data_IF_744219412362
#
_entry.id   IF_744219412362
#
_cell.length_a   1.000
_cell.length_b   1.000
_cell.length_c   1.000
_cell.angle_alpha   90.00
_cell.angle_beta   90.00
_cell.angle_gamma   90.00
#
_symmetry.space_group_name_H-M   'P 1'
#
loop_
_entity.id
_entity.type
_entity.pdbx_description
1 polymer ?
#
# COMPACT_ATOMS: atom_id res chain seq x y z
N UNK A 1 -3.40 0.73 -5.79
CA UNK A 1 -3.31 -0.09 -6.75
C UNK A 1 -3.20 -1.18 -5.46
N UNK A 2 -4.07 -2.54 -5.78
CA UNK A 2 -3.87 -3.68 -4.98
C UNK A 2 -3.61 -5.11 -5.83
N UNK A 3 -2.63 -5.41 -5.36
CA UNK A 3 -1.59 -6.62 -5.83
C UNK A 3 -2.31 -7.78 -5.71
N UNK A 4 -2.67 -8.58 -6.65
CA UNK A 4 -3.65 -10.08 -5.80
C UNK A 4 -2.49 -10.89 -6.20
N UNK A 5 -2.27 -12.17 -5.74
CA UNK A 5 -1.42 -13.24 -6.17
C UNK A 5 -2.40 -14.19 -7.12
N UNK A 6 -1.43 -14.95 -8.33
CA UNK A 6 -2.56 -15.69 -9.02
C UNK A 6 -2.78 -17.10 -8.02
N UNK A 7 -4.03 -17.71 -7.84
CA UNK A 7 -4.56 -18.69 -6.92
C UNK A 7 -3.82 -20.02 -7.43
N UNK A 8 -2.96 -20.77 -6.89
CA UNK A 8 -2.53 -22.38 -7.74
C UNK A 8 -3.69 -23.27 -7.55
N UNK A 9 -4.30 -23.10 -8.78
CA UNK A 9 -5.57 -24.29 -8.56
C UNK A 9 -5.05 -25.64 -7.79
N UNK A 10 -5.83 -26.50 -7.81
CA UNK A 10 -5.29 -27.91 -7.32
C UNK A 10 -5.45 -28.97 -8.00
N UNK A 11 -4.02 -29.58 -8.43
CA UNK A 11 -4.31 -30.86 -9.34
C UNK A 11 -5.28 -31.79 -9.04
N UNK A 12 -6.29 -32.03 -9.94
CA UNK A 12 -7.09 -33.39 -9.71
C UNK A 12 -6.41 -34.72 -9.35
N UNK A 13 -6.25 -35.62 -8.84
CA UNK A 13 -6.17 -36.86 -8.50
C UNK A 13 -7.40 -37.99 -8.46
N UNK A 14 -7.45 -38.58 -9.56
CA UNK A 14 -8.60 -39.45 -9.92
C UNK A 14 -7.87 -40.75 -9.33
N UNK A 15 -8.02 -41.15 -8.31
CA UNK A 15 -8.03 -42.58 -8.26
C UNK A 15 -9.15 -43.70 -7.04
N UNK A 16 -10.24 -44.32 -8.04
CA UNK A 16 -11.19 -45.03 -7.72
C UNK A 16 -10.47 -46.46 -7.18
N UNK A 17 -11.23 -46.65 -6.25
CA UNK A 17 -11.45 -48.23 -5.24
C UNK A 17 -11.88 -48.15 -3.71
N UNK A 18 -13.04 -48.58 -3.90
CA UNK A 18 -13.91 -50.33 -3.41
C UNK A 18 -13.40 -50.28 -2.29
N UNK A 19 -14.99 -50.69 -1.63
CA UNK A 19 -15.63 -51.54 -0.60
C UNK A 19 -14.52 -51.96 0.62
N UNK A 20 -15.15 -52.01 1.64
CA UNK A 20 -14.56 -52.38 3.40
C UNK A 20 -15.56 -52.11 4.34
N UNK A 21 -16.59 -53.04 4.06
CA UNK A 21 -17.40 -52.91 5.45
C UNK A 21 -17.26 -53.26 7.17
N UNK A 22 -17.12 -52.69 7.65
CA UNK A 22 -17.10 -53.44 9.38
C UNK A 22 -17.14 -52.04 10.43
N UNK A 23 -18.07 -52.72 11.26
CA UNK A 23 -18.51 -52.26 12.50
C UNK A 23 -18.59 -50.66 12.97
N UNK A 24 -19.79 -49.98 13.95
CA UNK A 24 -20.11 -49.30 14.30
C UNK A 24 -19.46 -49.48 16.00
N UNK A 25 -18.74 -48.65 16.42
CA UNK A 25 -18.19 -48.23 18.05
C UNK A 25 -18.71 -47.28 18.11
N UNK A 26 -19.60 -47.09 18.82
CA UNK A 26 -20.07 -45.70 19.96
C UNK A 26 -19.29 -45.51 21.22
N UNK A 27 -18.35 -44.52 20.86
CA UNK A 27 -17.67 -43.74 21.83
C UNK A 27 -17.97 -42.74 22.11
N UNK A 28 -18.59 -41.85 23.09
CA UNK A 28 -18.61 -41.23 24.41
C UNK A 28 -18.08 -39.54 23.47
N UNK A 29 -19.05 -38.58 23.58
CA UNK A 29 -19.19 -37.20 23.37
C UNK A 29 -18.33 -36.57 24.69
N UNK A 30 -17.10 -36.59 24.08
CA UNK A 30 -16.18 -35.37 24.50
C UNK A 30 -17.00 -34.33 24.43
N UNK A 31 -17.73 -33.25 24.97
CA UNK A 31 -17.80 -31.97 24.80
C UNK A 31 -16.18 -31.37 24.47
N UNK A 32 -16.13 -31.15 23.43
CA UNK A 32 -14.68 -29.94 23.10
C UNK A 32 -15.45 -28.97 23.29
N UNK A 33 -14.98 -27.62 24.56
CA UNK A 33 -15.41 -26.53 24.45
C UNK A 33 -14.94 -25.61 23.18
N UNK A 34 -15.84 -25.73 22.23
CA UNK A 34 -15.16 -24.65 21.32
C UNK A 34 -14.98 -23.15 22.11
N UNK A 35 -13.91 -23.40 22.46
CA UNK A 35 -13.27 -21.65 22.97
C UNK A 35 -13.56 -20.77 21.41
N UNK A 36 -14.50 -20.09 22.25
CA UNK A 36 -14.73 -18.91 20.87
C UNK A 36 -13.78 -17.95 20.97
N UNK A 37 -13.10 -17.94 19.25
CA UNK A 37 -12.55 -16.05 19.56
C UNK A 37 -13.36 -15.73 18.47
N UNK A 38 -14.48 -15.33 19.56
CA UNK A 38 -14.93 -13.99 19.20
C UNK A 38 -13.83 -13.22 19.80
N UNK A 39 -13.70 -13.16 18.07
CA UNK A 39 -13.18 -11.75 17.45
C UNK A 39 -13.59 -10.66 17.24
N UNK A 40 -13.80 -9.98 18.47
CA UNK A 40 -14.35 -8.53 18.48
C UNK A 40 -13.65 -7.82 17.05
N UNK A 41 -14.43 -7.77 16.00
CA UNK A 41 -14.31 -6.96 14.98
C UNK A 41 -14.93 -5.60 15.78
N UNK A 42 -14.13 -4.97 16.22
CA UNK A 42 -14.24 -3.45 16.27
C UNK A 42 -14.55 -2.83 14.62
N UNK A 43 -15.79 -2.67 14.80
CA UNK A 43 -16.13 -1.84 13.59
C UNK A 43 -15.30 -0.46 13.56
N UNK A 44 -14.46 -0.66 12.89
CA UNK A 44 -13.70 0.76 12.76
C UNK A 44 -14.47 2.38 12.13
N UNK A 45 -15.18 2.83 13.19
CA UNK A 45 -16.07 4.06 13.46
C UNK A 45 -15.26 4.50 11.81
N UNK A 46 -16.17 4.82 10.25
CA UNK A 46 -16.21 5.45 9.49
C UNK A 46 -15.13 6.80 10.39
N UNK A 47 -14.11 7.55 10.03
CA UNK A 47 -13.73 8.56 10.54
C UNK A 47 -14.74 9.36 9.22
N UNK A 48 -15.69 10.14 9.94
CA UNK A 48 -16.81 11.51 9.68
C UNK A 48 -15.68 12.70 9.00
N UNK A 49 -14.54 12.76 8.00
CA UNK A 49 -13.64 14.00 8.21
C UNK A 49 -15.24 15.02 7.83
N UNK A 50 -15.01 15.68 9.30
CA UNK A 50 -16.03 16.74 8.61
C UNK A 50 -14.95 17.19 8.20
N UNK A 51 -15.60 18.31 7.10
CA UNK A 51 -14.90 19.08 6.57
C UNK A 51 -14.50 20.19 6.78
N UNK A 52 -14.88 20.29 8.09
CA UNK A 52 -14.64 21.34 9.20
C UNK A 52 -13.40 21.26 9.57
N UNK A 53 -12.74 19.84 9.53
CA UNK A 53 -11.71 19.49 10.52
C UNK A 53 -10.09 19.95 9.81
N UNK A 54 -9.56 21.04 10.73
CA UNK A 54 -8.33 21.28 10.08
C UNK A 54 -7.42 20.21 10.12
N UNK A 55 -6.24 20.24 8.55
CA UNK A 55 -5.44 19.49 8.13
C UNK A 55 -4.59 20.16 7.67
N UNK A 56 -3.33 19.60 8.09
CA UNK A 56 -2.04 20.15 7.17
C UNK A 56 -2.20 20.27 5.62
N UNK A 57 -1.70 20.91 5.06
CA UNK A 57 -1.84 21.14 3.81
C UNK A 57 -0.96 19.66 3.12
N UNK A 58 0.30 19.16 3.45
CA UNK A 58 1.07 19.08 3.17
C UNK A 58 1.15 17.32 3.89
N UNK A 59 1.38 17.10 4.76
CA UNK A 59 0.70 15.46 5.49
C UNK A 59 -0.90 15.08 5.41
N UNK A 60 -1.45 16.33 5.61
CA UNK A 60 -3.22 15.85 5.48
C UNK A 60 -3.53 15.22 6.52
N UNK A 61 -3.21 14.83 7.96
CA UNK A 61 -3.31 14.84 9.34
C UNK A 61 -3.60 16.15 10.26
N UNK A 62 -4.53 15.68 10.56
CA UNK A 62 -4.65 16.64 11.66
C UNK A 62 -3.67 17.81 12.41
N UNK A 63 -3.13 18.75 13.00
CA UNK A 63 -2.23 19.48 13.11
C UNK A 63 -1.35 18.79 14.49
N UNK A 64 -2.36 17.91 15.56
CA UNK A 64 -2.03 17.28 16.44
C UNK A 64 -1.32 16.07 16.00
N UNK A 65 -1.20 15.54 14.78
CA UNK A 65 -0.52 14.45 14.25
C UNK A 65 0.19 14.70 13.42
N UNK A 66 0.70 15.94 12.75
CA UNK A 66 1.36 16.58 11.69
C UNK A 66 2.76 15.90 11.81
N UNK A 67 3.12 15.29 10.88
CA UNK A 67 4.18 14.31 10.63
C UNK A 67 5.39 15.29 9.63
N UNK A 68 5.44 16.56 9.01
CA UNK A 68 6.05 16.97 7.92
C UNK A 68 7.77 17.05 8.75
N UNK A 69 7.51 17.26 9.85
CA UNK A 69 8.87 17.46 10.76
C UNK A 69 9.92 16.32 10.61
N UNK A 70 8.86 15.27 10.06
CA UNK A 70 9.86 13.71 9.57
C UNK A 70 9.86 13.76 8.31
N UNK A 71 10.23 13.95 7.54
CA UNK A 71 9.78 14.01 6.11
C UNK A 71 11.41 14.14 5.51
N UNK A 72 11.61 13.08 4.98
CA UNK A 72 12.51 13.02 4.22
C UNK A 72 13.07 12.56 2.73
N UNK A 73 13.63 13.63 2.32
CA UNK A 73 13.46 12.90 0.83
C UNK A 73 13.95 11.46 0.80
N UNK A 74 13.19 10.85 -0.22
CA UNK A 74 13.50 9.48 -0.99
C UNK A 74 14.65 9.60 -2.66
N UNK A 75 15.33 9.68 -2.36
CA UNK A 75 16.43 9.89 -4.05
C UNK A 75 16.76 8.55 -4.23
N UNK A 76 16.21 8.54 -5.99
CA UNK A 76 16.57 7.25 -6.24
C UNK A 76 16.52 7.56 -8.16
N UNK A 77 17.56 6.42 -8.36
CA UNK A 77 18.07 7.10 -9.97
C UNK A 77 16.65 6.72 -10.86
N UNK A 78 15.86 5.52 -10.50
CA UNK A 78 14.47 5.63 -11.20
C UNK A 78 13.56 6.57 -10.91
N UNK A 79 12.95 7.04 -12.02
CA UNK A 79 12.04 7.97 -11.84
C UNK A 79 10.78 7.57 -11.51
N UNK A 80 9.38 7.62 -10.32
CA UNK A 80 8.40 7.35 -10.23
C UNK A 80 7.32 8.66 -10.15
N UNK A 81 6.69 8.08 -11.12
CA UNK A 81 5.53 9.32 -11.06
C UNK A 81 3.63 7.78 -10.97
N UNK A 82 3.20 9.09 -10.57
CA UNK A 82 1.80 8.42 -10.17
C UNK A 82 0.77 9.10 -10.82
N UNK A 83 -0.17 8.42 -11.41
CA UNK A 83 -1.53 8.72 -11.95
C UNK A 83 -2.64 8.68 -11.03
N UNK A 84 -3.14 9.43 -10.47
CA UNK A 84 -3.91 9.12 -9.22
C UNK A 84 -5.61 9.77 -9.74
N UNK A 85 -6.41 8.47 -9.35
CA UNK A 85 -7.88 8.55 -9.95
C UNK A 85 -8.49 10.04 -8.82
N UNK A 86 -9.02 11.25 -9.72
CA UNK A 86 -9.79 12.05 -8.90
C UNK A 86 -10.63 11.80 -7.59
N UNK A 87 -10.98 10.70 -7.40
CA UNK A 87 -11.28 10.52 -5.68
C UNK A 87 -10.63 9.92 -5.23
N UNK A 88 -9.08 9.74 -5.32
CA UNK A 88 -8.31 9.07 -4.44
C UNK A 88 -7.15 10.37 -4.15
N UNK A 89 -7.46 10.94 -5.01
CA UNK A 89 -6.55 12.46 -4.86
C UNK A 89 -6.46 13.46 -3.52
N UNK A 90 -8.14 13.31 -2.80
CA UNK A 90 -8.29 13.69 -2.16
C UNK A 90 -8.96 13.43 -1.18
N UNK A 91 -8.00 11.96 -0.58
CA UNK A 91 -8.20 11.01 0.29
C UNK A 91 -6.98 11.43 1.31
N UNK A 92 -6.84 11.62 2.73
CA UNK A 92 -5.88 11.69 3.22
C UNK A 92 -4.30 10.69 3.39
N UNK A 93 -5.21 9.47 3.19
CA UNK A 93 -4.78 8.16 3.06
C UNK A 93 -4.20 8.08 1.95
N UNK A 94 -4.17 8.47 0.43
CA UNK A 94 -3.59 8.45 -0.87
C UNK A 94 -2.16 7.91 -0.43
N UNK A 95 -1.93 6.98 -0.78
CA UNK A 95 -0.45 6.48 -0.83
C UNK A 95 0.49 7.18 -1.89
N UNK A 96 -0.16 7.37 -3.02
CA UNK A 96 0.22 8.12 -4.80
C UNK A 96 0.49 9.39 -3.81
N UNK A 97 -0.56 10.15 -3.45
CA UNK A 97 -0.05 11.45 -2.85
C UNK A 97 1.49 11.39 -1.75
N UNK A 98 1.31 10.44 -1.07
CA UNK A 98 2.70 10.30 0.09
C UNK A 98 4.20 9.95 -1.21
N UNK A 99 4.17 9.50 -2.28
CA UNK A 99 5.46 9.09 -3.08
C UNK A 99 5.29 10.68 -3.34
N UNK A 100 4.66 11.20 -3.90
CA UNK A 100 4.59 12.64 -4.80
C UNK A 100 5.69 13.49 -3.68
N UNK A 101 5.25 13.34 -2.51
CA UNK A 101 5.36 13.93 -1.21
C UNK A 101 6.72 13.93 -1.16
N UNK A 102 7.47 12.41 -1.02
CA UNK A 102 8.57 12.32 -0.47
C UNK A 102 9.69 11.56 -1.69
N UNK A 103 9.48 11.32 -2.53
CA UNK A 103 10.15 10.80 -4.05
C UNK A 103 10.59 12.15 -4.26
N UNK A 104 11.90 12.52 -4.57
CA UNK A 104 12.48 13.16 -5.09
C UNK A 104 12.31 13.66 -6.88
N UNK A 105 11.81 14.31 -7.51
CA UNK A 105 11.47 14.74 -8.50
C UNK A 105 10.59 13.57 -8.87
N UNK A 106 9.34 13.07 -8.54
CA UNK A 106 8.27 12.61 -8.47
C UNK A 106 7.11 13.30 -8.91
N UNK A 107 6.20 12.99 -9.71
CA UNK A 107 5.78 13.83 -10.41
C UNK A 107 3.89 13.37 -10.51
N UNK A 108 3.16 13.60 -10.24
CA UNK A 108 2.22 13.66 -9.27
C UNK A 108 0.86 14.25 -10.94
N UNK A 109 -0.14 13.28 -11.21
CA UNK A 109 -1.02 13.61 -12.63
C UNK A 109 -2.38 12.97 -12.34
N UNK A 110 -3.36 13.92 -11.83
CA UNK A 110 -4.69 13.69 -11.33
C UNK A 110 -5.35 12.87 -12.92
N UNK A 111 -6.00 11.80 -12.71
CA UNK A 111 -7.09 11.06 -13.77
C UNK A 111 -8.25 11.45 -13.66
N UNK A 112 -9.35 12.09 -14.54
CA UNK A 112 -10.19 12.98 -15.20
C UNK A 112 -10.75 12.03 -16.16
N UNK A 113 -12.10 10.95 -15.86
CA UNK A 113 -12.59 10.46 -16.76
C UNK A 113 -12.52 11.02 -17.89
N UNK A 114 -13.50 12.09 -17.95
CA UNK A 114 -13.65 13.36 -19.40
C UNK A 114 -12.62 13.73 -19.48
N UNK A 115 -11.35 13.67 -19.04
CA UNK A 115 -10.03 14.55 -19.76
C UNK A 115 -9.13 14.07 -19.19
N UNK A 116 -8.31 12.73 -19.22
CA UNK A 116 -7.34 11.81 -19.12
C UNK A 116 -6.35 12.85 -19.07
N UNK A 117 -4.72 12.92 -18.86
CA UNK A 117 -3.78 13.18 -19.45
C UNK A 117 -3.30 12.45 -20.56
N UNK A 118 -2.45 13.77 -21.16
CA UNK A 118 -1.65 12.63 -22.41
C UNK A 118 -0.61 12.44 -22.43
N UNK A 119 -0.10 11.55 -23.22
CA UNK A 119 1.49 10.80 -22.82
C UNK A 119 2.30 11.88 -22.77
N UNK A 120 2.52 12.81 -23.92
CA UNK A 120 3.44 13.66 -23.51
C UNK A 120 4.01 14.19 -22.42
N UNK A 121 2.88 14.67 -21.55
CA UNK A 121 2.34 15.26 -20.42
C UNK A 121 3.40 14.42 -19.35
N UNK A 122 2.94 13.41 -19.37
CA UNK A 122 3.51 11.62 -18.50
C UNK A 122 4.86 11.41 -18.80
N UNK A 123 5.11 11.20 -19.98
CA UNK A 123 6.44 10.30 -20.17
C UNK A 123 7.44 11.26 -19.93
N UNK A 124 8.67 10.82 -19.79
CA UNK A 124 9.85 11.90 -19.43
C UNK A 124 11.02 11.28 -20.97
N UNK A 125 11.24 12.10 -21.03
CA UNK A 125 12.25 12.16 -22.52
C UNK A 125 13.40 11.14 -22.10
N UNK A 126 13.83 10.41 -23.29
CA UNK A 126 15.16 9.31 -22.88
C UNK A 126 15.21 8.39 -21.61
N UNK A 127 13.72 8.07 -21.00
CA UNK A 127 13.58 6.84 -20.03
C UNK A 127 12.21 5.77 -20.79
N UNK A 128 12.54 4.72 -20.25
CA UNK A 128 11.52 3.62 -21.02
C UNK A 128 10.11 3.45 -19.68
N UNK A 129 9.43 4.22 -20.33
CA UNK A 129 7.89 4.07 -19.23
C UNK A 129 7.53 2.86 -18.77
N UNK A 130 7.63 1.95 -18.02
CA UNK A 130 7.03 1.19 -17.03
C UNK A 130 5.48 1.67 -16.29
N UNK A 131 4.50 0.30 -16.62
CA UNK A 131 3.55 0.84 -15.83
C UNK A 131 3.13 -0.70 -14.81
N UNK A 132 3.11 -0.69 -13.92
CA UNK A 132 2.86 -1.70 -12.80
C UNK A 132 1.61 -2.31 -13.12
N UNK A 133 1.42 -3.57 -13.21
CA UNK A 133 -0.08 -4.54 -12.94
C UNK A 133 0.27 -5.89 -12.63
N UNK A 134 -0.61 -6.15 -12.04
CA UNK A 134 -0.17 -7.65 -11.66
C UNK A 134 -0.41 -9.03 -12.98
N UNK A 135 -0.56 -8.35 -14.51
CA UNK A 135 -0.66 -9.18 -15.66
C UNK A 135 0.59 -8.56 -16.14
N UNK A 136 1.24 -7.86 -16.13
CA UNK A 136 2.03 -7.46 -16.54
C UNK A 136 3.43 -8.55 -17.40
N UNK A 137 4.28 -8.57 -17.47
CA UNK A 137 5.51 -9.07 -17.66
C UNK A 137 6.46 -9.65 -17.13
N UNK A 138 7.26 -10.22 -16.79
CA UNK A 138 8.33 -10.25 -15.71
C UNK A 138 9.61 -9.02 -15.53
N UNK A 139 9.57 -8.92 -14.43
CA UNK A 139 11.12 -7.70 -14.14
C UNK A 139 11.96 -8.24 -15.22
N UNK A 140 12.45 -7.79 -16.68
CA UNK A 140 13.94 -7.63 -16.79
C UNK A 140 15.04 -7.63 -16.13
N UNK A 141 15.85 -8.95 -16.37
CA UNK A 141 17.27 -8.81 -15.85
C UNK A 141 17.88 -7.98 -15.89
N UNK A 142 18.92 -6.86 -15.15
CA UNK A 142 19.63 -5.94 -15.72
C UNK A 142 19.34 -5.04 -15.69
N UNK A 143 17.77 -4.27 -15.67
CA UNK A 143 17.20 -3.57 -16.02
C UNK A 143 18.26 -2.08 -15.46
N UNK A 144 18.13 -0.80 -16.23
CA UNK A 144 19.26 0.35 -15.78
C UNK A 144 17.97 1.01 -15.28
N UNK A 145 17.81 1.36 -14.00
CA UNK A 145 16.95 2.14 -13.53
C UNK A 145 17.16 3.95 -14.07
N UNK A 146 18.17 4.15 -13.68
CA UNK A 146 18.47 5.55 -14.51
C UNK A 146 17.82 5.92 -15.83
N UNK A 147 17.59 4.89 -16.30
CA UNK A 147 17.16 4.65 -17.97
C UNK A 147 15.30 4.50 -17.48
N UNK A 148 14.82 3.96 -16.72
CA UNK A 148 13.48 3.71 -16.54
C UNK A 148 12.71 4.75 -15.62
N UNK A 149 11.29 4.99 -16.02
CA UNK A 149 10.38 5.78 -15.98
C UNK A 149 9.18 4.44 -15.29
N UNK A 150 8.99 5.04 -13.81
CA UNK A 150 7.77 4.12 -13.59
C UNK A 150 6.65 4.77 -13.38
N UNK A 151 5.29 4.49 -14.07
CA UNK A 151 4.15 4.81 -13.69
C UNK A 151 3.50 4.10 -12.78
N UNK A 152 2.67 4.78 -11.25
CA UNK A 152 2.27 4.22 -10.59
C UNK A 152 0.75 4.29 -10.65
N UNK A 153 -0.66 3.24 -10.92
CA UNK A 153 -1.90 3.64 -10.43
C UNK A 153 -2.32 3.90 -9.28
N UNK A 154 -2.76 4.76 -8.76
CA UNK A 154 -3.41 4.93 -7.86
C UNK A 154 -4.67 4.96 -7.48
N UNK A 155 -5.81 4.27 -6.89
CA UNK A 155 -7.01 3.84 -6.99
C UNK A 155 -7.61 2.83 -6.73
N UNK A 156 -8.63 2.37 -6.64
CA UNK A 156 -9.27 1.35 -6.35
C UNK A 156 -9.20 0.40 -7.48
N UNK A 157 -9.44 -1.14 -7.75
CA UNK A 157 -9.09 -1.52 -8.55
C UNK A 157 -10.28 -1.50 -10.05
N UNK A 158 -11.17 -0.95 -9.68
CA UNK A 158 -12.11 -0.49 -11.34
C UNK A 158 -11.22 0.83 -11.25
N UNK A 159 -10.63 1.55 -10.61
CA UNK A 159 -10.54 3.26 -11.01
C UNK A 159 -8.75 2.87 -11.98
N UNK A 160 -8.04 1.79 -11.18
CA UNK A 160 -6.83 1.40 -11.86
C UNK A 160 -6.92 1.10 -13.07
N UNK A 161 -8.26 -0.11 -13.48
CA UNK A 161 -8.73 -0.70 -14.70
C UNK A 161 -9.27 0.28 -15.51
N UNK A 162 -9.90 1.65 -15.09
CA UNK A 162 -10.12 2.38 -16.06
C UNK A 162 -8.75 3.28 -16.36
N UNK A 163 -8.04 4.05 -15.53
CA UNK A 163 -6.93 4.37 -15.92
C UNK A 163 -5.84 3.37 -16.91
N UNK A 164 -5.67 2.53 -16.78
CA UNK A 164 -4.76 1.31 -17.16
C UNK A 164 -5.49 1.29 -18.96
N UNK A 165 -6.80 1.19 -18.95
CA UNK A 165 -7.66 1.28 -20.37
C UNK A 165 -7.20 2.59 -21.21
N UNK A 166 -6.59 3.79 -20.44
CA UNK A 166 -6.35 4.71 -21.13
C UNK A 166 -4.43 4.71 -21.42
N UNK A 167 -4.10 4.31 -20.32
CA UNK A 167 -2.25 4.34 -20.21
C UNK A 167 -1.67 3.12 -20.72
N UNK A 168 -2.43 2.01 -20.88
CA UNK A 168 -1.80 0.79 -20.74
C UNK A 168 -0.76 0.80 -22.03
N UNK A 169 -1.18 1.22 -23.51
CA UNK A 169 0.05 1.27 -24.69
C UNK A 169 0.52 2.36 -24.66
N UNK A 170 1.13 3.31 -23.16
CA UNK A 170 2.25 4.04 -23.09
C UNK A 170 3.42 3.16 -22.98
N UNK A 171 3.46 2.12 -22.59
CA UNK A 171 4.60 1.55 -21.73
C UNK A 171 4.73 0.04 -21.57
N UNK A 172 5.75 -0.03 -21.31
CA UNK A 172 5.45 -1.72 -20.98
C UNK A 172 5.19 -1.90 -19.64
N UNK A 173 3.85 -3.22 -19.59
CA UNK A 173 3.22 -3.29 -18.36
C UNK A 173 4.18 -4.15 -17.34
N UNK A 174 4.56 -3.74 -16.54
CA UNK A 174 5.51 -4.82 -15.75
C UNK A 174 4.71 -5.74 -14.61
N UNK A 175 4.89 -6.47 -14.09
CA UNK A 175 4.79 -7.86 -12.61
C UNK A 175 5.59 -7.32 -11.67
N UNK A 176 5.32 -7.31 -10.36
CA UNK A 176 6.48 -7.82 -9.43
C UNK A 176 6.06 -8.91 -8.70
N UNK A 177 7.16 -9.87 -8.37
CA UNK A 177 7.38 -11.02 -6.89
C UNK A 177 6.89 -9.93 -5.67
N UNK A 178 5.48 -9.98 -5.46
CA UNK A 178 4.71 -9.53 -4.01
C UNK A 178 4.84 -10.72 -2.84
N UNK A 179 5.15 -10.40 -1.71
CA UNK A 179 4.94 -11.34 -1.16
C UNK A 179 5.12 -10.47 0.31
N UNK A 180 4.38 -11.43 1.42
CA UNK A 180 4.48 -10.78 2.74
C UNK A 180 3.08 -10.17 3.18
N UNK A 181 2.68 -10.17 4.43
CA UNK A 181 1.87 -9.31 4.70
C UNK A 181 1.77 -7.67 4.27
N UNK A 182 0.43 -7.31 3.93
CA UNK A 182 0.43 -5.47 3.89
C UNK A 182 0.87 -4.62 5.19
N UNK A 183 1.48 -3.71 5.03
CA UNK A 183 2.05 -2.98 6.29
C UNK A 183 0.68 -1.53 6.27
N UNK A 184 -0.01 -1.32 5.19
CA UNK A 184 -1.11 -0.28 5.11
C UNK A 184 -2.62 -0.80 5.88
N UNK A 185 -2.22 -0.57 6.93
CA UNK A 185 -3.42 -0.79 8.09
C UNK A 185 -4.05 -0.09 8.11
N UNK A 186 -4.48 1.33 7.21
CA UNK A 186 -5.36 2.66 7.23
C UNK A 186 -6.72 1.80 6.38
N UNK A 187 -6.57 1.04 5.58
CA UNK A 187 -7.80 0.14 4.92
C UNK A 187 -8.07 -0.94 5.61
N UNK A 188 -9.48 -1.07 5.44
CA UNK A 188 -10.55 -2.04 6.41
C UNK A 188 -9.70 -3.86 5.41
N UNK A 189 -9.08 -4.45 5.83
CA UNK A 189 -9.02 -6.16 6.06
C UNK A 189 -8.35 -5.87 4.51
N UNK A 190 -6.75 -5.87 4.93
CA UNK A 190 -5.41 -6.56 3.57
C UNK A 190 -6.34 -7.63 3.59
N UNK A 191 -6.81 -7.94 2.32
CA UNK A 191 -6.35 -9.27 1.91
C UNK A 191 -5.35 -9.53 1.50
N UNK A 192 -5.05 -11.23 1.32
CA UNK A 192 -3.90 -11.69 0.83
C UNK A 192 -3.66 -11.00 -0.50
N UNK A 193 -2.44 -10.35 -1.01
CA UNK A 193 -1.95 -9.94 -2.15
C UNK A 193 -2.23 -8.83 -2.93
N UNK A 194 -3.35 -7.68 -1.55
CA UNK A 194 -3.42 -6.44 -1.60
C UNK A 194 -2.61 -5.46 -1.01
N UNK A 195 -1.96 -4.78 -1.62
CA UNK A 195 -0.18 -3.60 -1.26
C UNK A 195 -1.68 -2.32 -1.69
N UNK A 196 -0.75 -1.62 -0.81
CA UNK A 196 -0.81 -0.04 -1.66
C UNK A 196 0.24 0.54 -2.68
N UNK A 197 -0.01 1.26 -3.65
CA UNK A 197 0.27 2.20 -4.48
C UNK A 197 2.20 2.27 -3.82
N UNK A 198 2.38 2.25 -2.62
CA UNK A 198 3.92 2.89 -2.48
C UNK A 198 4.28 1.75 -1.94
N UNK A 199 3.61 0.60 -1.59
CA UNK A 199 4.31 -0.95 -1.35
C UNK A 199 4.58 -0.97 -2.42
N UNK A 200 4.07 -1.51 -3.58
CA UNK A 200 4.10 -1.41 -5.17
C UNK A 200 5.28 -1.01 -5.43
N UNK A 201 5.59 0.42 -4.95
CA UNK A 201 6.94 1.01 -5.45
C UNK A 201 7.99 0.27 -4.83
N UNK A 202 8.18 0.12 -3.47
CA UNK A 202 8.91 -0.16 -2.43
C UNK A 202 9.20 -1.88 -3.01
N UNK A 203 8.35 -2.64 -3.54
CA UNK A 203 9.40 -4.18 -4.28
C UNK A 203 9.44 -3.61 -5.54
N UNK A 204 8.90 -2.54 -6.05
CA UNK A 204 10.08 -2.23 -7.85
C UNK A 204 11.60 -1.64 -7.21
N UNK A 205 11.37 -0.90 -6.09
CA UNK A 205 13.16 -0.35 -5.69
C UNK A 205 13.86 -1.91 -5.37
N UNK A 206 13.11 -2.49 -4.34
CA UNK A 206 13.64 -4.02 -3.51
C UNK A 206 14.47 -4.75 -5.45
N UNK A 207 13.16 -4.68 -6.02
CA UNK A 207 13.78 -5.86 -7.08
C UNK A 207 14.72 -5.25 -8.05
N UNK A 208 14.77 -4.41 -7.94
CA UNK A 208 15.76 -3.63 -8.84
C UNK A 208 17.29 -2.89 -8.05
N UNK A 209 17.33 -3.45 -6.61
CA UNK A 209 18.34 -3.51 -5.78
C UNK A 209 18.45 -1.80 -5.46
N UNK A 210 17.17 -1.42 -5.30
CA UNK A 210 17.49 0.15 -4.98
C UNK A 210 17.23 0.01 -3.39
N UNK A 211 18.13 -0.70 -2.52
CA UNK A 211 17.92 -1.08 -1.08
C UNK A 211 17.77 0.48 -0.27
N UNK A 212 18.30 1.33 -0.20
CA UNK A 212 18.57 2.53 0.61
C UNK A 212 17.19 3.64 0.25
N UNK A 213 16.73 3.71 -1.20
CA UNK A 213 15.67 4.13 -1.55
C UNK A 213 14.64 3.03 -1.24
N UNK A 214 14.34 1.80 -1.13
CA UNK A 214 13.04 1.32 -0.40
C UNK A 214 13.19 1.30 1.13
N UNK A 215 14.22 1.69 1.50
CA UNK A 215 14.47 1.15 3.09
C UNK A 215 14.17 2.79 3.65
N UNK A 216 14.11 3.97 2.86
CA UNK A 216 14.20 5.39 3.38
C UNK A 216 12.55 5.89 2.78
N UNK A 217 12.48 4.87 1.67
CA UNK A 217 10.53 5.18 1.24
C UNK A 217 9.52 4.45 2.49
N UNK A 218 9.83 3.19 2.78
CA UNK A 218 9.57 2.61 3.57
C UNK A 218 9.26 2.89 5.07
N UNK A 219 10.11 3.91 5.71
CA UNK A 219 10.22 4.77 7.21
C UNK A 219 9.23 5.85 6.67
N UNK A 220 9.33 6.66 5.73
CA UNK A 220 8.14 7.62 5.30
C UNK A 220 6.69 6.54 4.95
N UNK A 221 6.58 5.49 4.45
CA UNK A 221 4.89 5.09 4.73
C UNK A 221 4.76 4.34 6.17
N UNK A 222 5.56 3.94 6.73
CA UNK A 222 5.47 3.66 8.16
C UNK A 222 4.74 4.76 8.87
N UNK A 223 5.57 5.75 9.03
CA UNK A 223 4.90 6.98 8.99
C UNK A 223 3.77 7.75 9.47
N UNK A 224 3.68 7.49 7.86
CA UNK A 224 2.23 8.50 6.85
C UNK A 224 1.06 7.29 7.61
N UNK A 225 1.53 5.92 8.04
CA UNK A 225 0.26 5.01 7.65
C UNK A 225 -0.02 5.13 9.53
N UNK A 226 1.52 5.30 10.82
CA UNK A 226 1.34 5.23 12.40
C UNK A 226 0.34 6.52 12.42
N UNK A 227 1.04 8.02 12.05
CA UNK A 227 0.00 8.68 12.27
C UNK A 227 -1.26 8.98 11.41
N UNK A 228 -1.54 8.72 10.75
CA UNK A 228 -3.31 7.78 9.88
C UNK A 228 -3.99 7.25 10.86
N UNK A 229 -3.30 6.24 11.35
CA UNK A 229 -4.00 5.34 12.99
C UNK A 229 -4.15 6.41 14.21
N UNK A 230 -3.03 7.15 14.07
CA UNK A 230 -3.09 7.95 15.13
C UNK A 230 -4.42 9.26 15.29
N UNK A 231 -4.56 9.71 14.03
CA UNK A 231 -5.51 10.73 13.08
C UNK A 231 -7.04 10.31 13.69
N UNK A 232 -6.67 9.24 13.23
CA UNK A 232 -8.24 8.06 13.64
C UNK A 232 -8.56 7.59 14.70
N UNK A 233 -8.35 7.59 15.91
CA UNK A 233 -7.99 7.65 17.40
C UNK A 233 -8.02 6.02 17.65
N UNK A 234 -7.49 5.36 16.47
CA UNK A 234 -7.16 3.77 16.46
C UNK A 234 -5.51 3.94 16.96
N UNK A 235 -5.63 3.96 18.89
CA UNK A 235 -4.54 4.18 19.55
C UNK A 235 -3.66 2.99 19.35
N UNK A 236 -4.52 1.87 20.35
CA UNK A 236 -3.70 0.28 20.19
C UNK A 236 -3.74 0.11 19.34
N UNK A 237 -4.07 -0.03 17.76
CA UNK A 237 -3.76 -0.73 16.61
C UNK A 237 -2.44 0.79 16.26
N UNK A 238 -2.30 1.59 16.71
CA UNK A 238 -1.00 2.66 16.20
C UNK A 238 -0.03 1.93 17.34
N UNK A 239 -0.20 1.27 18.46
CA UNK A 239 0.81 0.89 19.13
C UNK A 239 1.30 -0.01 18.93
N UNK A 240 0.14 -0.85 18.40
CA UNK A 240 0.75 -2.62 17.98
C UNK A 240 1.64 -1.99 16.56
N UNK A 241 0.98 -1.36 15.65
CA UNK A 241 1.74 -1.04 14.49
C UNK A 241 2.97 -0.83 14.60
N UNK A 242 3.52 0.29 16.07
CA UNK A 242 4.76 0.79 16.51
C UNK A 242 5.65 -0.12 17.00
N UNK A 243 5.10 -0.97 17.69
CA UNK A 243 6.00 -2.19 18.07
C UNK A 243 6.85 -3.13 17.22
N UNK A 244 6.24 -3.28 15.77
CA UNK A 244 6.32 -3.74 14.77
C UNK A 244 7.31 -3.30 13.32
N UNK A 245 7.46 -1.71 14.12
CA UNK A 245 8.42 -0.79 13.09
C UNK A 245 9.27 -0.28 13.21
N UNK A 246 10.23 0.16 11.88
CA UNK A 246 11.25 0.72 12.51
C UNK A 246 11.40 2.27 12.87
N UNK A 247 9.95 2.62 12.96
CA UNK A 247 9.98 4.09 13.48
C UNK A 247 10.69 4.41 14.99
N UNK A 248 10.40 3.50 15.64
CA UNK A 248 11.16 3.65 17.19
C UNK A 248 12.55 3.73 17.03
N UNK A 249 13.25 3.08 16.36
CA UNK A 249 14.68 3.19 16.21
C UNK A 249 15.53 4.36 15.34
N UNK A 250 14.11 4.20 14.16
CA UNK A 250 15.05 5.67 13.18
C UNK A 250 14.42 6.89 13.39
N UNK A 251 13.21 7.07 14.46
CA UNK A 251 12.69 8.49 14.97
C UNK A 251 12.48 9.04 16.21
N UNK A 252 12.87 8.30 17.29
CA UNK A 252 12.56 8.36 18.05
C UNK A 252 12.24 9.83 18.79
N UNK A 253 12.54 10.70 18.75
CA UNK A 253 12.28 12.17 18.79
C UNK A 253 11.34 12.97 18.23
N UNK A 254 11.14 12.48 17.45
CA UNK A 254 9.87 12.93 16.23
C UNK A 254 8.07 12.20 17.12
N UNK A 255 8.85 10.54 17.52
CA UNK A 255 7.47 9.66 18.12
C UNK A 255 7.39 10.47 19.59
N UNK A 256 8.06 11.07 20.30
CA UNK A 256 8.15 11.33 21.68
C UNK A 256 7.79 12.92 21.46
N UNK A 257 7.78 13.58 20.55
CA UNK A 257 6.91 14.59 20.15
C UNK A 257 5.33 15.12 19.86
N UNK A 258 5.07 13.53 19.15
CA UNK A 258 3.62 13.28 18.59
C UNK A 258 3.48 12.43 19.98
N UNK A 259 3.35 11.62 20.97
CA UNK A 259 3.60 11.62 22.37
C UNK A 259 2.92 12.43 23.43
N UNK A 260 3.61 13.27 23.35
CA UNK A 260 3.35 14.73 24.45
C UNK A 260 2.18 15.10 24.18
N UNK A 261 1.08 15.07 25.37
CA UNK A 261 0.02 15.88 25.80
C UNK A 261 0.30 17.44 25.40
N UNK A 262 -0.52 17.36 23.86
CA UNK A 262 -0.54 19.32 24.15
C UNK A 262 -1.39 19.83 25.35
N UNK A 263 -1.44 20.96 25.84
CA UNK A 263 -2.76 21.44 26.83
C UNK A 263 -3.43 21.71 25.71
N UNK A 264 -4.64 21.54 26.62
CA UNK A 264 -5.78 22.20 25.87
C UNK A 264 -6.28 23.69 25.67
N UNK A 265 -6.09 24.08 24.69
CA UNK A 265 -6.23 25.58 24.23
C UNK A 265 -7.83 25.59 23.90
#
# INVERSE_FOLDING_TARGET
MKFAEPASGPASLTGTEALGSGRRVNLGAARLTRAAHCGLMRRMARSVVLETTPRCERCRCTPRWCICAGFRAVVSPLAADVLIHKREYWRPTSTGRLINRVVAGSRGHVFWQEKPPERAAVGRPGRELWILHPRGEELPAGADPAKLQVLLLDGSWSEAGSMLGVVGQWGRRISLPLGGPSRYWLRNAPGAGKYATVEALMFLYAALGLAEAEAALRLQFELHVYAGLRTRGAKAMADDFLATSPLSAAMPDLLARLGERRPNR
#
